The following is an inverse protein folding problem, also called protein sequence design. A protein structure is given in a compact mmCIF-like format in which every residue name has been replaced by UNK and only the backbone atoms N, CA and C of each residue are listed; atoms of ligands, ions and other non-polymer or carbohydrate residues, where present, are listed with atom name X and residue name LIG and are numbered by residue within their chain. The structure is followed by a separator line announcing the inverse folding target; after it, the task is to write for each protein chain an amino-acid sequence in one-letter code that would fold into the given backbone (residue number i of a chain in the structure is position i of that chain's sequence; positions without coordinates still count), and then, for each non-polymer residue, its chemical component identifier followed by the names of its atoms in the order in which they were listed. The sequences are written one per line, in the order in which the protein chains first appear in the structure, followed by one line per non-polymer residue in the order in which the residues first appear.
data_IF_096751686114
#
_entry.id   IF_096751686114
#
_cell.length_a   1.000
_cell.length_b   1.000
_cell.length_c   1.000
_cell.angle_alpha   90.00
_cell.angle_beta   90.00
_cell.angle_gamma   90.00
#
_symmetry.space_group_name_H-M   'P 1'
#
loop_
_entity.id
_entity.type
_entity.pdbx_description
1 polymer ?
#
# COMPACT_ATOMS: atom_id res chain seq x y z
N UNK A 1 0.56 4.36 11.54
CA UNK A 1 0.12 4.97 10.40
C UNK A 1 -1.00 5.54 10.70
N UNK A 2 -1.51 6.49 11.19
CA UNK A 2 -3.18 6.48 11.24
C UNK A 2 -3.55 6.66 10.05
N UNK A 3 -5.12 6.22 10.69
CA UNK A 3 -6.24 5.71 9.65
C UNK A 3 -6.49 7.25 8.53
N UNK A 4 -6.38 7.96 8.60
CA UNK A 4 -6.66 9.22 7.52
C UNK A 4 -5.46 9.43 6.59
N UNK A 5 -4.31 9.06 7.07
CA UNK A 5 -2.99 8.97 6.18
C UNK A 5 -3.16 7.77 5.50
N UNK A 6 -3.47 6.95 5.86
CA UNK A 6 -3.92 5.21 5.29
C UNK A 6 -4.67 5.49 4.00
N UNK A 7 -5.88 6.21 4.52
CA UNK A 7 -7.26 6.08 3.40
C UNK A 7 -6.26 7.38 2.20
N UNK A 8 -5.30 7.95 2.27
CA UNK A 8 -5.13 9.14 1.35
C UNK A 8 -4.56 8.18 0.54
N UNK A 9 -3.38 7.43 1.28
CA UNK A 9 -2.95 7.04 0.34
C UNK A 9 -3.14 5.94 -0.44
N UNK A 10 -4.13 5.14 -0.32
CA UNK A 10 -5.16 4.04 -0.75
C UNK A 10 -5.41 4.69 -2.17
N UNK A 11 -6.32 5.73 -1.72
CA UNK A 11 -7.23 6.15 -2.61
C UNK A 11 -6.15 7.02 -4.21
N UNK A 12 -5.01 7.79 -3.33
CA UNK A 12 -4.16 8.16 -4.28
C UNK A 12 -3.29 7.09 -5.05
N UNK A 13 -2.82 5.85 -4.94
CA UNK A 13 -2.58 4.80 -4.97
C UNK A 13 -3.40 3.93 -6.55
N UNK A 14 -4.38 4.03 -6.05
CA UNK A 14 -5.56 3.66 -7.03
C UNK A 14 -5.97 4.66 -7.82
N UNK A 15 -5.55 5.82 -7.75
CA UNK A 15 -5.96 7.05 -8.97
C UNK A 15 -4.55 7.28 -9.86
N UNK A 16 -3.55 6.64 -9.52
CA UNK A 16 -1.91 6.69 -10.30
C UNK A 16 -2.38 5.64 -11.21
N UNK A 17 -2.82 4.46 -10.50
CA UNK A 17 -3.17 2.91 -11.18
C UNK A 17 -4.45 3.66 -12.16
N UNK A 18 -5.52 4.13 -12.23
CA UNK A 18 -6.58 5.13 -13.27
C UNK A 18 -5.62 5.73 -14.44
N UNK A 19 -4.54 6.21 -13.94
CA UNK A 19 -3.85 7.77 -14.99
C UNK A 19 -2.84 6.51 -15.31
N UNK A 20 -2.25 5.82 -14.99
CA UNK A 20 -1.51 4.40 -16.04
C UNK A 20 -2.84 3.79 -16.72
N UNK A 21 -3.66 3.71 -17.04
CA UNK A 21 -4.71 2.80 -17.99
C UNK A 21 -5.51 1.87 -17.48
N UNK A 22 -5.38 1.45 -16.03
CA UNK A 22 -5.69 0.21 -15.28
C UNK A 22 -6.76 0.48 -15.01
N UNK A 23 -7.79 -0.76 -15.24
CA UNK A 23 -9.68 -0.04 -14.73
C UNK A 23 -9.50 -0.87 -13.48
N UNK A 24 -9.88 -0.12 -12.28
CA UNK A 24 -9.90 -0.38 -11.01
C UNK A 24 -11.65 -0.70 -10.80
N UNK A 25 -11.75 -1.49 -9.85
CA UNK A 25 -13.23 -1.36 -9.01
C UNK A 25 -12.60 -1.78 -7.44
N UNK A 26 -13.57 -1.10 -6.50
CA UNK A 26 -13.50 -1.23 -5.37
C UNK A 26 -14.16 -2.22 -4.90
N UNK A 27 -13.51 -3.26 -4.09
CA UNK A 27 -14.40 -4.21 -3.56
C UNK A 27 -14.86 -4.51 -2.58
N UNK A 28 -13.46 -3.73 -1.23
CA UNK A 28 -13.85 -3.96 0.16
C UNK A 28 -13.25 -2.46 0.62
N UNK A 29 -13.99 -1.60 1.31
CA UNK A 29 -13.81 -0.21 1.42
C UNK A 29 -14.11 -0.03 3.37
N UNK A 30 -14.11 -1.20 4.07
CA UNK A 30 -13.90 -1.18 5.94
C UNK A 30 -13.12 -1.22 6.91
N UNK A 31 -13.07 -0.38 7.65
CA UNK A 31 -12.60 0.09 8.91
C UNK A 31 -10.94 -0.68 8.90
N UNK A 32 -9.90 0.06 8.21
CA UNK A 32 -8.44 -0.27 7.41
C UNK A 32 -8.46 -1.13 6.74
N UNK A 33 -9.69 -2.36 5.85
CA UNK A 33 -9.51 -2.93 5.33
C UNK A 33 -9.83 -2.67 4.15
N UNK A 34 -8.93 -2.48 2.70
CA UNK A 34 -9.23 -2.24 1.50
C UNK A 34 -8.57 -3.30 0.53
N UNK A 35 -9.66 -3.46 -0.04
CA UNK A 35 -9.59 -4.39 -1.68
C UNK A 35 -10.17 -3.91 -2.84
N UNK A 36 -9.06 -3.87 -3.88
CA UNK A 36 -9.49 -3.33 -5.30
C UNK A 36 -9.44 -4.30 -6.39
N UNK A 37 -10.24 -4.68 -7.17
CA UNK A 37 -10.00 -5.42 -8.11
C UNK A 37 -8.97 -4.22 -9.43
N UNK A 38 -7.97 -4.89 -9.32
CA UNK A 38 -6.99 -4.10 -11.16
C UNK A 38 -7.17 -4.71 -12.01
N UNK A 39 -7.34 -4.62 -13.51
CA UNK A 39 -7.79 -4.88 -14.39
C UNK A 39 -6.45 -4.12 -15.46
N UNK A 40 -5.43 -4.60 -16.41
CA UNK A 40 -4.65 -4.03 -17.00
C UNK A 40 -5.42 -3.93 -18.61
N UNK A 41 -4.85 -3.46 -19.48
CA UNK A 41 -5.52 -3.29 -20.69
C UNK A 41 -5.35 -4.83 -21.72
N UNK A 42 -4.72 -5.47 -20.80
CA UNK A 42 -5.07 -6.92 -22.16
C UNK A 42 -6.30 -7.65 -21.59
N UNK A 43 -6.86 -7.32 -20.52
CA UNK A 43 -7.79 -7.56 -19.71
C UNK A 43 -7.58 -9.08 -18.52
N UNK A 44 -6.17 -9.08 -18.41
CA UNK A 44 -5.66 -9.59 -16.61
C UNK A 44 -5.90 -8.86 -15.96
N UNK A 45 -6.75 -9.65 -14.75
CA UNK A 45 -7.12 -8.70 -13.69
C UNK A 45 -6.29 -9.51 -12.37
N UNK A 46 -6.05 -8.93 -11.33
CA UNK A 46 -5.28 -9.15 -10.46
C UNK A 46 -6.41 -8.61 -8.90
N UNK A 47 -6.28 -8.69 -7.95
CA UNK A 47 -6.52 -7.92 -6.40
C UNK A 47 -5.66 -7.34 -5.46
N UNK A 48 -5.68 -5.98 -5.31
CA UNK A 48 -4.80 -5.36 -4.64
C UNK A 48 -5.27 -5.23 -3.13
N UNK A 49 -4.78 -5.79 -2.18
CA UNK A 49 -5.05 -5.01 -0.46
C UNK A 49 -4.43 -4.83 -0.01
N UNK A 50 -4.64 -3.72 0.61
CA UNK A 50 -3.89 -3.34 1.80
C UNK A 50 -4.92 -3.19 2.90
N UNK A 51 -4.24 -3.14 4.30
CA UNK A 51 -4.96 -3.62 5.58
C UNK A 51 -3.83 -2.53 6.65
N UNK A 52 -4.78 -2.14 7.33
CA UNK A 52 -4.06 -1.41 8.44
C UNK A 52 -4.41 -1.69 9.78
N UNK A 53 -3.34 -2.73 10.65
CA UNK A 53 -3.88 -3.10 11.75
C UNK A 53 -3.56 -2.42 12.86
N UNK A 54 -4.98 -1.74 13.18
CA UNK A 54 -4.84 -0.90 14.68
C UNK A 54 -4.79 -1.92 15.74
N UNK A 55 -5.29 -2.57 15.92
CA UNK A 55 -5.32 -3.61 17.03
C UNK A 55 -3.82 -3.97 17.56
N UNK A 56 -3.16 -4.79 16.61
CA UNK A 56 -1.73 -5.16 17.27
C UNK A 56 -0.75 -3.42 17.36
N UNK A 57 -1.28 -2.57 17.56
CA UNK A 57 -0.77 -0.97 17.18
C UNK A 57 0.43 -0.68 18.48
N UNK A 58 1.52 -0.72 17.86
CA UNK A 58 2.50 -0.23 18.76
C UNK A 58 2.72 0.92 19.80
N UNK A 59 2.89 1.08 20.62
CA UNK A 59 2.97 2.44 21.45
C UNK A 59 4.17 2.91 21.12
N UNK A 60 4.39 3.64 20.03
CA UNK A 60 5.47 4.96 20.13
C UNK A 60 6.06 5.43 21.46
N UNK A 61 4.81 6.11 21.67
CA UNK A 61 5.29 7.70 23.20
C UNK A 61 3.43 7.36 23.96
N UNK A 62 3.19 7.96 25.02
CA UNK A 62 2.22 7.97 25.82
C UNK A 62 0.68 8.54 24.91
N UNK A 63 1.24 9.18 23.75
CA UNK A 63 -0.07 9.86 22.59
C UNK A 63 -0.17 9.44 20.86
N UNK A 64 1.05 8.10 20.96
CA UNK A 64 0.79 7.89 19.57
C UNK A 64 0.83 6.35 19.29
N UNK A 65 0.05 5.62 19.09
CA UNK A 65 -0.05 3.98 18.70
C UNK A 65 -0.15 3.96 17.31
N UNK A 66 1.20 3.58 16.87
CA UNK A 66 1.46 3.38 15.10
C UNK A 66 1.20 1.87 14.75
N UNK A 67 -0.23 1.76 14.16
CA UNK A 67 -0.61 0.57 13.40
C UNK A 67 0.11 -0.10 12.30
N UNK A 68 0.27 -1.27 11.78
CA UNK A 68 1.29 -1.90 11.13
C UNK A 68 0.36 -1.95 10.15
N UNK A 69 1.35 -1.79 8.91
CA UNK A 69 0.77 -1.40 7.52
C UNK A 69 0.74 -3.02 6.68
N UNK A 70 -0.07 -3.83 6.15
CA UNK A 70 -0.07 -4.76 5.40
C UNK A 70 -0.47 -4.42 4.30
N UNK A 71 0.31 -5.56 2.85
CA UNK A 71 -0.44 -5.41 1.68
C UNK A 71 0.02 -6.20 0.55
N UNK A 72 -0.71 -6.45 -0.66
CA UNK A 72 -0.03 -7.56 -1.17
C UNK A 72 -1.44 -7.65 -2.75
N UNK A 73 -0.47 -8.31 -3.48
CA UNK A 73 -1.75 -8.55 -4.47
C UNK A 73 -2.45 -10.14 -4.43
N UNK A 74 -3.48 -10.52 -4.97
CA UNK A 74 -4.14 -11.87 -4.89
C UNK A 74 -4.77 -11.77 -6.55
N UNK A 75 -4.21 -13.17 -6.96
CA UNK A 75 -4.31 -13.87 -7.89
C UNK A 75 -4.48 -14.98 -8.17
N UNK A 76 -5.08 -15.66 -9.47
CA UNK A 76 -4.93 -17.18 -9.94
C UNK A 76 -3.59 -17.67 -10.37
N UNK A 77 -3.07 -18.55 -10.14
CA UNK A 77 -1.62 -18.96 -10.11
C UNK A 77 -1.54 -19.18 -11.92
N UNK A 78 -0.51 -18.64 -12.27
CA UNK A 78 -0.43 -18.72 -13.79
C UNK A 78 0.42 -17.02 -14.60
N UNK A 79 -0.46 -16.69 -15.70
CA UNK A 79 -0.07 -15.46 -16.66
C UNK A 79 -0.45 -14.03 -15.55
N UNK A 80 -1.14 -14.38 -14.37
CA UNK A 80 -1.45 -13.28 -13.72
C UNK A 80 -0.08 -12.43 -12.92
N UNK A 81 0.72 -13.65 -12.81
CA UNK A 81 1.79 -13.32 -11.97
C UNK A 81 2.69 -12.09 -12.16
N UNK A 82 2.70 -12.10 -13.82
CA UNK A 82 3.65 -11.21 -14.21
C UNK A 82 2.66 -9.61 -13.77
N UNK A 83 1.74 -9.46 -13.96
CA UNK A 83 0.40 -8.08 -13.63
C UNK A 83 0.20 -8.24 -12.66
N UNK A 84 0.53 -9.21 -11.53
CA UNK A 84 0.49 -9.25 -9.79
C UNK A 84 1.66 -8.11 -9.83
N UNK A 85 2.96 -8.55 -10.03
CA UNK A 85 4.55 -8.22 -9.80
C UNK A 85 4.53 -6.72 -10.21
N UNK A 86 4.04 -6.59 -11.38
CA UNK A 86 3.66 -4.83 -11.76
C UNK A 86 3.14 -4.17 -10.96
N UNK A 87 2.00 -4.39 -10.45
CA UNK A 87 1.46 -3.71 -9.08
C UNK A 87 1.54 -3.54 -7.78
N UNK A 88 2.44 -4.71 -7.22
CA UNK A 88 3.51 -4.57 -6.55
C UNK A 88 4.28 -3.51 -6.46
N UNK A 89 4.98 -3.28 -7.88
CA UNK A 89 6.31 -2.51 -7.90
C UNK A 89 5.63 -1.23 -7.95
N UNK A 90 4.37 -1.07 -8.78
CA UNK A 90 4.19 0.60 -8.74
C UNK A 90 3.62 0.71 -7.58
N UNK A 91 2.77 -0.01 -6.86
CA UNK A 91 2.36 0.24 -5.06
C UNK A 91 4.22 0.95 -4.08
N UNK A 92 5.07 0.11 -4.49
CA UNK A 92 6.21 0.18 -3.84
C UNK A 92 6.72 1.78 -4.48
N UNK A 93 6.88 1.82 -5.80
CA UNK A 93 7.29 3.03 -6.55
C UNK A 93 6.46 4.53 -5.59
N UNK A 94 5.29 4.21 -5.92
CA UNK A 94 3.89 5.42 -5.07
C UNK A 94 4.46 5.64 -4.19
N UNK A 95 4.78 4.27 -2.90
CA UNK A 95 5.18 4.72 -1.26
C UNK A 95 6.58 5.03 -1.14
N UNK A 96 7.48 4.79 -1.82
CA UNK A 96 8.61 5.45 -2.06
C UNK A 96 8.49 7.04 -2.61
N UNK A 97 7.85 7.38 -3.70
CA UNK A 97 7.84 8.90 -3.99
C UNK A 97 6.89 9.96 -2.65
N UNK A 98 6.06 9.11 -2.32
CA UNK A 98 4.76 9.86 -1.80
C UNK A 98 4.74 9.63 -0.19
N UNK A 99 5.32 8.95 0.35
CA UNK A 99 5.37 8.81 1.59
C UNK A 99 6.82 9.05 2.31
N UNK A 100 6.92 9.89 3.03
CA UNK A 100 8.04 10.59 3.20
C UNK A 100 8.59 9.65 4.73
N UNK A 101 9.97 8.84 3.98
CA UNK A 101 10.76 8.41 4.84
C UNK A 101 10.82 9.48 5.94
N UNK A 102 10.54 9.03 7.36
CA UNK A 102 10.78 9.86 8.51
C UNK A 102 12.09 9.24 8.32
N UNK A 103 13.00 10.77 8.33
CA UNK A 103 14.73 11.09 8.32
C UNK A 103 14.90 10.34 9.83
N UNK A 104 14.85 8.88 9.82
CA UNK A 104 15.43 8.32 11.21
C UNK A 104 16.99 9.14 11.13
N UNK A 105 17.29 10.35 11.77
CA UNK A 105 18.46 10.61 11.78
C UNK A 105 19.32 9.43 13.01
N UNK A 106 19.71 8.45 12.42
CA UNK A 106 21.32 7.68 12.65
C UNK A 106 22.39 8.80 12.83
N UNK A 107 22.78 9.56 13.80
CA UNK A 107 23.74 10.01 14.13
C UNK A 107 24.92 9.18 14.35
N UNK A 108 25.46 8.48 13.08
CA UNK A 108 26.60 7.60 13.56
C UNK A 108 27.53 8.39 13.82
N UNK A 109 27.64 8.25 15.14
CA UNK A 109 28.73 8.50 16.46
C UNK A 109 30.13 8.39 16.22
N UNK A 110 30.74 8.61 15.16
CA UNK A 110 32.15 7.96 14.80
C UNK A 110 32.79 7.57 16.22
N UNK A 111 33.67 6.36 16.10
CA UNK A 111 34.03 6.34 17.65
C UNK A 111 35.75 6.69 17.80
N UNK A 112 35.91 7.10 18.73
CA UNK A 112 37.24 8.23 18.31
C UNK A 112 38.54 7.45 18.96
#
# INVERSE_FOLDING_TARGET
MDLNTFIKIYQAFLLECEQKGWQIEVLVEEFGNHLASIKNNEGTEVQFFIELDVENSEKLNDKKNQGKLDYGVLRKQGAEDIFAQEVLDAFHQFWTKNVPRRISSFIVNKPS
#
